data_IF_554378600045
#
_entry.id   IF_554378600045
#
_cell.length_a   1.000
_cell.length_b   1.000
_cell.length_c   1.000
_cell.angle_alpha   90.00
_cell.angle_beta   90.00
_cell.angle_gamma   90.00
#
_symmetry.space_group_name_H-M   'P 1'
#
loop_
_entity.id
_entity.type
_entity.pdbx_description
1 polymer ?
#
# COMPACT_ATOMS: atom_id res chain seq x y z
N UNK A 1 -8.73 -5.61 15.31
CA UNK A 1 -7.17 -5.66 15.29
C UNK A 1 -7.11 -4.23 15.01
N UNK A 2 -5.60 -3.29 15.77
CA UNK A 2 -5.39 -2.19 15.06
C UNK A 2 -4.29 -2.81 15.08
N UNK A 3 -3.89 -2.74 13.95
CA UNK A 3 -1.94 -2.90 13.72
C UNK A 3 -1.43 -1.84 13.94
N UNK A 4 -0.27 -1.60 14.29
CA UNK A 4 0.46 -1.01 14.95
C UNK A 4 2.37 -1.32 14.39
N UNK A 5 3.14 -0.20 13.88
CA UNK A 5 4.14 -0.13 13.50
C UNK A 5 5.17 -0.17 14.54
N UNK A 6 6.45 -0.90 14.86
CA UNK A 6 7.33 -0.90 15.61
C UNK A 6 8.54 -1.10 15.10
N UNK A 7 9.79 -0.44 15.23
CA UNK A 7 11.30 -0.74 15.28
C UNK A 7 12.01 -1.32 15.84
N UNK A 8 11.06 -1.86 16.84
CA UNK A 8 11.62 -3.24 17.90
C UNK A 8 10.70 -3.78 17.82
N UNK A 9 11.04 -5.46 18.09
CA UNK A 9 10.37 -6.96 18.17
C UNK A 9 9.30 -6.53 19.42
N UNK A 10 8.37 -6.69 19.28
CA UNK A 10 7.49 -5.89 20.52
C UNK A 10 7.24 -6.63 21.80
N UNK A 11 7.27 -8.38 21.61
CA UNK A 11 7.28 -9.51 21.80
C UNK A 11 8.65 -10.11 22.15
N UNK A 12 8.53 -11.79 22.88
CA UNK A 12 9.55 -12.62 22.21
C UNK A 12 9.09 -13.95 21.54
N UNK A 13 7.92 -13.10 20.66
CA UNK A 13 7.49 -14.08 19.78
C UNK A 13 8.03 -14.34 18.29
N UNK A 14 8.05 -15.55 17.68
CA UNK A 14 8.26 -15.28 16.56
C UNK A 14 8.08 -15.14 15.22
N UNK A 15 8.36 -14.03 14.71
CA UNK A 15 7.75 -13.31 13.20
C UNK A 15 7.64 -13.81 12.20
N UNK A 16 6.66 -13.47 11.59
CA UNK A 16 6.05 -13.87 10.52
C UNK A 16 6.82 -12.89 9.41
N UNK A 17 7.50 -13.44 8.57
CA UNK A 17 7.71 -12.59 7.56
C UNK A 17 6.85 -12.47 6.34
N UNK A 18 6.34 -11.36 5.88
CA UNK A 18 5.61 -10.90 5.23
C UNK A 18 5.73 -9.98 3.70
N UNK A 19 7.29 -9.70 3.54
CA UNK A 19 7.76 -9.08 2.93
C UNK A 19 8.25 -9.67 2.06
N UNK A 20 8.05 -11.09 1.83
CA UNK A 20 8.40 -12.03 0.79
C UNK A 20 10.05 -12.75 1.08
N UNK A 21 10.14 -13.89 0.54
CA UNK A 21 11.85 -14.46 0.76
C UNK A 21 12.78 -13.60 0.16
N UNK A 22 12.69 -12.83 -0.82
CA UNK A 22 13.48 -12.37 -1.54
C UNK A 22 14.14 -11.41 -0.43
N UNK A 23 13.51 -10.59 0.25
CA UNK A 23 13.55 -9.96 1.77
C UNK A 23 14.42 -10.17 2.62
N UNK A 24 14.53 -11.31 2.67
CA UNK A 24 14.99 -12.28 3.65
C UNK A 24 16.60 -11.76 4.78
N UNK A 25 17.48 -11.05 3.47
CA UNK A 25 18.76 -10.56 3.48
C UNK A 25 18.82 -9.65 3.42
N UNK A 26 17.25 -8.11 3.67
CA UNK A 26 17.67 -6.80 3.93
C UNK A 26 17.90 -6.71 5.27
N UNK A 27 18.30 -5.68 5.27
CA UNK A 27 18.85 -5.23 6.98
C UNK A 27 17.94 -4.35 8.09
N UNK A 28 17.47 -3.69 6.86
CA UNK A 28 16.00 -2.90 7.62
C UNK A 28 14.85 -3.40 8.07
N UNK A 29 14.06 -3.78 8.91
CA UNK A 29 12.97 -4.49 9.54
C UNK A 29 11.88 -3.40 10.59
N UNK A 30 10.93 -3.19 10.01
CA UNK A 30 9.77 -2.88 11.33
C UNK A 30 8.75 -4.42 11.18
N UNK A 31 8.38 -4.04 12.47
CA UNK A 31 7.26 -5.30 13.25
C UNK A 31 5.85 -4.66 12.69
N UNK A 32 4.84 -5.64 12.83
CA UNK A 32 3.54 -4.76 12.38
C UNK A 32 2.72 -5.85 13.61
N UNK A 33 2.17 -5.46 14.76
CA UNK A 33 1.13 -6.37 15.57
C UNK A 33 -0.21 -6.11 16.27
N UNK A 34 -0.93 -6.31 16.41
CA UNK A 34 -2.03 -6.30 17.29
C UNK A 34 -1.76 -5.74 18.48
N UNK A 35 -1.43 -4.75 19.18
CA UNK A 35 -0.88 -4.67 20.71
C UNK A 35 -1.93 -4.92 21.90
N UNK A 36 -3.15 -4.64 21.45
CA UNK A 36 -4.33 -5.05 22.43
C UNK A 36 -4.58 -6.67 22.24
N UNK A 37 -3.61 -7.20 22.10
CA UNK A 37 -4.24 -8.65 22.34
C UNK A 37 -3.00 -9.22 23.22
N UNK A 38 -3.20 -9.98 24.24
CA UNK A 38 -2.24 -10.38 24.99
C UNK A 38 -1.10 -11.38 24.48
N UNK A 39 -1.26 -12.19 23.39
CA UNK A 39 -0.39 -13.24 22.56
C UNK A 39 -0.71 -12.64 20.97
N UNK A 40 0.02 -11.23 20.65
CA UNK A 40 -0.43 -10.89 19.23
C UNK A 40 0.32 -11.68 18.45
N UNK A 41 0.28 -12.05 17.19
CA UNK A 41 0.68 -12.29 16.01
C UNK A 41 1.58 -10.81 15.48
N UNK A 42 3.01 -11.63 15.29
CA UNK A 42 3.84 -10.09 15.11
C UNK A 42 4.57 -10.60 13.56
N UNK A 43 4.13 -9.41 12.69
CA UNK A 43 4.58 -9.41 11.14
C UNK A 43 5.66 -8.82 10.69
N UNK A 44 6.59 -9.51 10.09
CA UNK A 44 8.17 -8.66 10.12
C UNK A 44 8.05 -8.22 8.34
N UNK A 45 8.56 -6.87 8.36
CA UNK A 45 8.75 -6.55 6.97
C UNK A 45 10.13 -6.52 7.21
N UNK A 46 10.94 -6.60 5.47
CA UNK A 46 11.85 -6.21 5.14
C UNK A 46 12.24 -5.43 4.41
N UNK A 47 12.92 -4.27 4.33
CA UNK A 47 12.95 -3.47 3.20
C UNK A 47 14.67 -3.03 2.44
N UNK A 48 14.82 -2.76 1.62
CA UNK A 48 16.29 -1.95 1.47
C UNK A 48 16.69 -1.12 1.64
N UNK A 49 15.59 -0.16 1.57
CA UNK A 49 16.37 1.63 1.95
C UNK A 49 15.30 2.24 2.26
N UNK A 50 15.50 3.20 3.07
CA UNK A 50 13.91 4.51 3.45
C UNK A 50 14.03 5.40 1.94
N UNK A 51 13.07 5.44 1.92
CA UNK A 51 12.52 6.16 0.77
C UNK A 51 10.89 6.73 0.85
N UNK A 52 10.34 6.63 1.89
CA UNK A 52 9.14 7.15 2.40
C UNK A 52 8.76 7.39 3.84
N UNK A 53 8.23 7.75 3.97
CA UNK A 53 7.55 8.24 5.74
C UNK A 53 6.23 7.75 6.02
N UNK A 54 5.56 7.70 4.31
CA UNK A 54 4.50 6.71 4.82
C UNK A 54 4.23 5.23 4.79
N UNK A 55 2.84 4.95 5.62
CA UNK A 55 3.06 3.18 6.04
C UNK A 55 1.78 3.18 6.62
N UNK A 56 0.86 2.39 5.98
CA UNK A 56 -0.51 2.12 6.68
C UNK A 56 -0.94 0.67 6.59
N UNK A 57 -1.30 -0.12 6.96
CA UNK A 57 -1.67 -1.55 7.14
C UNK A 57 -3.11 -1.78 7.57
N UNK A 58 -3.49 -2.53 6.90
CA UNK A 58 -5.53 -3.01 7.04
C UNK A 58 -5.14 -4.33 7.32
N UNK A 59 -6.29 -4.56 7.84
CA UNK A 59 -7.05 -5.75 8.29
C UNK A 59 -8.38 -5.92 7.53
N UNK A 60 -8.48 -6.79 7.03
CA UNK A 60 -9.20 -7.44 6.44
C UNK A 60 -9.93 -8.58 5.69
N UNK A 61 -10.80 -9.01 7.02
CA UNK A 61 -11.05 -10.60 7.03
C UNK A 61 -9.83 -11.55 7.35
N UNK A 62 -9.09 -12.44 6.90
CA UNK A 62 -7.97 -13.08 6.93
C UNK A 62 -6.53 -12.43 6.00
N UNK A 63 -6.88 -11.23 5.52
CA UNK A 63 -5.85 -10.61 4.85
C UNK A 63 -5.25 -9.52 5.49
N UNK A 64 -4.13 -9.25 5.40
CA UNK A 64 -3.14 -8.23 6.00
C UNK A 64 -2.64 -7.31 4.72
N UNK A 65 -3.13 -6.50 4.41
CA UNK A 65 -2.66 -5.46 3.05
C UNK A 65 -1.72 -4.46 3.97
N UNK A 66 -0.67 -3.81 3.73
CA UNK A 66 0.58 -3.16 4.18
C UNK A 66 1.19 -2.78 3.22
N UNK A 67 1.44 -1.34 3.18
CA UNK A 67 1.98 -0.19 2.09
C UNK A 67 3.45 0.32 3.03
N UNK A 68 4.34 -0.02 2.39
CA UNK A 68 5.84 1.00 3.49
C UNK A 68 6.71 1.25 2.24
N UNK A 69 7.71 1.86 2.68
CA UNK A 69 8.58 2.26 1.73
C UNK A 69 7.82 2.96 0.59
N UNK A 70 8.42 2.05 -0.42
CA UNK A 70 8.35 2.15 -2.39
C UNK A 70 7.38 0.58 -2.05
N UNK A 71 6.61 -0.73 -1.38
CA UNK A 71 6.03 -1.56 -1.50
C UNK A 71 4.77 -1.80 -0.94
N UNK A 72 3.68 -2.52 -1.63
CA UNK A 72 3.05 -2.91 -1.20
C UNK A 72 3.04 -4.30 -1.10
N UNK A 73 2.47 -4.71 0.49
CA UNK A 73 1.97 -6.12 0.47
C UNK A 73 0.52 -6.53 0.68
N UNK A 74 0.48 -7.77 0.60
CA UNK A 74 -0.95 -8.53 0.36
C UNK A 74 -0.21 -9.88 1.45
N UNK A 75 -1.01 -10.13 2.26
CA UNK A 75 -0.88 -11.39 3.18
C UNK A 75 -2.08 -12.07 3.44
N UNK A 76 -1.65 -13.57 3.16
CA UNK A 76 -3.18 -14.33 4.03
C UNK A 76 -2.55 -14.89 5.70
N UNK A 77 -3.47 -14.68 6.61
CA UNK A 77 -2.69 -14.59 7.85
C UNK A 77 -3.05 -16.38 7.96
N UNK A 78 -4.41 -16.73 7.37
CA UNK A 78 -4.78 -17.92 8.01
C UNK A 78 -4.09 -19.20 7.35
N UNK A 79 -3.45 -18.87 5.93
CA UNK A 79 -2.80 -20.08 5.07
C UNK A 79 -1.39 -19.84 5.32
N UNK A 80 -0.62 -18.48 6.23
CA UNK A 80 0.37 -18.16 5.92
C UNK A 80 1.42 -17.85 4.65
N UNK A 81 0.50 -17.25 3.81
CA UNK A 81 1.22 -17.12 2.40
C UNK A 81 1.24 -15.60 1.82
N UNK A 82 2.31 -15.17 1.47
CA UNK A 82 2.45 -13.96 0.34
C UNK A 82 1.59 -13.97 -0.61
N UNK A 83 0.63 -13.07 -0.79
CA UNK A 83 -0.25 -13.20 -2.03
C UNK A 83 0.54 -12.40 -3.12
N UNK A 84 0.93 -11.18 -2.47
CA UNK A 84 1.64 -10.22 -3.59
C UNK A 84 3.04 -9.38 -2.84
N UNK A 85 3.95 -9.44 -3.38
CA UNK A 85 4.50 -8.31 -3.09
C UNK A 85 4.82 -7.51 -4.34
N UNK A 86 4.75 -6.00 -4.66
CA UNK A 86 4.50 -5.32 -4.97
C UNK A 86 4.97 -3.92 -5.03
N UNK A 87 6.18 -3.70 -5.76
CA UNK A 87 7.29 -2.61 -5.82
C UNK A 87 6.11 -1.74 -6.81
N UNK A 88 5.93 -0.24 -5.86
CA UNK A 88 5.73 1.00 -6.04
C UNK A 88 6.34 1.95 -7.16
N UNK A 89 5.96 2.01 -7.79
CA UNK A 89 7.02 3.10 -8.63
C UNK A 89 7.09 4.08 -7.93
N UNK A 90 8.34 4.63 -7.94
CA UNK A 90 8.94 5.74 -6.68
C UNK A 90 9.15 5.61 -5.34
N UNK A 91 7.99 6.09 -4.96
CA UNK A 91 7.97 5.29 -3.21
C UNK A 91 6.02 4.95 -3.22
N UNK A 92 5.10 4.34 -2.05
CA UNK A 92 4.39 3.88 -1.43
C UNK A 92 3.87 5.65 -0.75
N UNK A 93 2.57 6.01 -1.24
CA UNK A 93 1.77 7.42 -0.53
C UNK A 93 0.37 6.77 0.47
N UNK A 94 -0.38 6.09 -0.07
CA UNK A 94 -1.32 5.80 0.26
C UNK A 94 -2.11 4.24 0.05
N UNK A 95 -3.28 4.07 0.98
CA UNK A 95 -3.65 2.47 0.94
C UNK A 95 -4.63 3.09 1.22
N UNK A 96 -5.87 1.89 0.37
CA UNK A 96 -7.47 2.57 0.72
C UNK A 96 -8.18 1.21 -0.14
N UNK A 97 -9.25 0.39 1.00
CA UNK A 97 -10.12 -0.72 0.51
C UNK A 97 -11.22 -0.36 0.50
N UNK A 98 -11.92 -0.45 -0.69
CA UNK A 98 -13.30 -0.20 -1.58
C UNK A 98 -13.92 -0.78 -2.77
N UNK A 99 -15.15 -0.32 -2.54
CA UNK A 99 -15.37 -1.57 -3.50
C UNK A 99 -14.76 -3.35 -3.52
N UNK A 100 -14.21 -3.72 -2.60
CA UNK A 100 -13.33 -5.37 -2.41
C UNK A 100 -12.30 -5.17 -3.29
N UNK A 101 -11.80 -4.14 -3.55
CA UNK A 101 -10.29 -3.89 -4.03
C UNK A 101 -9.39 -2.91 -3.18
N UNK A 102 -8.20 -3.13 -3.30
CA UNK A 102 -7.10 -2.55 -2.29
C UNK A 102 -7.03 -1.57 -3.48
N UNK A 103 -6.87 -0.40 -3.34
CA UNK A 103 -6.26 0.76 -4.06
C UNK A 103 -5.00 1.14 -3.40
N UNK A 104 -3.53 1.69 -4.10
CA UNK A 104 -2.61 1.78 -3.72
C UNK A 104 -1.98 3.09 -4.66
N UNK A 105 -1.90 3.97 -3.70
CA UNK A 105 -1.28 5.10 -4.86
C UNK A 105 0.31 5.32 -4.27
N UNK A 106 1.10 5.81 -5.33
CA UNK A 106 2.49 5.87 -5.42
C UNK A 106 3.16 7.46 -5.55
N UNK A 107 3.91 7.68 -5.44
CA UNK A 107 4.34 8.80 -6.41
C UNK A 107 3.90 9.25 -7.61
N UNK A 108 3.86 8.23 -9.12
CA UNK A 108 3.48 8.63 -10.28
C UNK A 108 2.05 8.15 -10.69
N UNK A 109 1.63 7.60 -9.38
CA UNK A 109 0.24 6.54 -10.06
C UNK A 109 -0.43 5.46 -9.12
N UNK A 110 -1.45 4.66 -9.25
CA UNK A 110 -2.11 4.08 -8.60
C UNK A 110 -2.50 2.78 -9.03
N UNK A 111 -2.33 1.77 -8.11
CA UNK A 111 -2.47 0.32 -8.48
C UNK A 111 -4.25 0.16 -7.83
N UNK A 112 -5.02 -0.72 -8.70
CA UNK A 112 -5.81 -1.51 -8.22
C UNK A 112 -6.33 -2.92 -8.15
N UNK A 113 -5.66 -3.47 -6.92
CA UNK A 113 -5.46 -4.80 -6.40
C UNK A 113 -6.98 -5.91 -5.64
N UNK A 114 -7.30 -6.98 -6.49
CA UNK A 114 -8.37 -7.54 -5.76
C UNK A 114 -7.49 -8.32 -4.82
N UNK A 115 -8.49 -8.91 -3.37
CA UNK A 115 -8.00 -9.85 -2.57
C UNK A 115 -7.16 -11.23 -2.40
N UNK A 116 -7.36 -11.48 -4.05
CA UNK A 116 -6.30 -12.41 -4.13
C UNK A 116 -5.10 -12.55 -4.57
N UNK A 117 -4.33 -10.88 -4.67
CA UNK A 117 -3.23 -10.49 -5.11
C UNK A 117 -2.76 -9.86 -6.56
N UNK A 118 -4.16 -10.17 -7.20
CA UNK A 118 -4.11 -9.84 -8.55
C UNK A 118 -4.38 -8.48 -8.57
N UNK A 119 -3.94 -8.20 -9.82
CA UNK A 119 -3.56 -6.35 -10.46
C UNK A 119 -4.58 -6.67 -11.22
N UNK A 120 -5.57 -5.56 -10.84
CA UNK A 120 -6.52 -5.50 -12.08
C UNK A 120 -6.15 -4.07 -13.32
N UNK A 121 -5.69 -3.29 -12.48
CA UNK A 121 -5.24 -2.03 -13.87
C UNK A 121 -4.02 -1.90 -12.66
N UNK A 122 -3.31 -0.84 -13.20
CA UNK A 122 -2.33 0.21 -12.67
C UNK A 122 -2.27 0.96 -13.64
N UNK A 123 -2.49 2.37 -13.06
CA UNK A 123 -1.85 3.54 -14.32
C UNK A 123 -0.87 4.69 -13.54
N UNK A 124 0.62 4.89 -14.27
CA UNK A 124 1.60 5.21 -13.44
C UNK A 124 2.13 6.57 -14.14
N UNK A 125 0.86 7.21 -14.58
CA UNK A 125 0.89 8.64 -15.65
C UNK A 125 0.10 9.19 -15.07
N UNK A 126 -0.19 9.77 -13.86
CA UNK A 126 -0.96 10.95 -13.39
C UNK A 126 -0.17 11.53 -12.52
N UNK A 127 0.92 11.71 -12.02
CA UNK A 127 1.53 12.69 -11.68
C UNK A 127 3.06 12.08 -11.79
N UNK A 128 3.75 13.33 -11.00
CA UNK A 128 5.71 13.59 -10.99
C UNK A 128 6.40 13.22 -9.50
N UNK A 129 5.13 13.30 -8.44
CA UNK A 129 5.71 13.52 -7.43
C UNK A 129 4.60 13.25 -6.15
N UNK A 130 3.79 12.57 -5.97
CA UNK A 130 2.33 12.24 -5.51
C UNK A 130 1.26 12.12 -5.95
N UNK A 131 0.54 10.80 -4.78
CA UNK A 131 -1.14 11.22 -5.75
C UNK A 131 -1.63 10.79 -4.67
N UNK A 132 -2.77 11.67 -3.71
CA UNK A 132 -3.64 11.75 -3.28
C UNK A 132 -5.22 11.39 -3.28
N UNK A 133 -5.53 10.55 -3.24
CA UNK A 133 -7.26 9.81 -3.78
C UNK A 133 -8.06 10.48 -2.22
N UNK A 134 -9.14 11.53 -2.75
CA UNK A 134 -10.15 11.90 -1.90
C UNK A 134 -11.18 11.47 -2.31
N UNK A 135 -11.96 10.95 -3.90
CA UNK A 135 -13.31 10.52 -3.45
C UNK A 135 -12.91 8.81 -4.23
N UNK A 136 -14.16 8.39 -3.99
CA UNK A 136 -14.54 6.96 -4.66
C UNK A 136 -16.07 6.97 -4.97
N UNK A 137 -16.18 6.72 -5.87
CA UNK A 137 -17.67 6.22 -6.76
C UNK A 137 -17.64 5.48 -7.48
N UNK A 138 -18.82 4.53 -7.52
CA UNK A 138 -19.50 3.35 -8.44
C UNK A 138 -18.65 3.20 -9.70
N UNK A 139 -18.32 4.20 -10.55
CA UNK A 139 -17.53 3.97 -11.54
C UNK A 139 -16.14 4.74 -11.70
N UNK A 140 -16.00 5.46 -10.61
CA UNK A 140 -14.38 6.32 -10.87
C UNK A 140 -14.26 6.78 -9.57
N UNK A 141 -13.03 6.90 -9.43
CA UNK A 141 -12.25 7.50 -8.27
C UNK A 141 -11.43 9.03 -8.82
N UNK A 142 -11.62 9.80 -7.75
CA UNK A 142 -11.20 11.53 -7.81
C UNK A 142 -9.77 11.73 -7.01
N UNK A 143 -9.07 12.77 -7.30
CA UNK A 143 -8.04 13.05 -6.34
C UNK A 143 -7.44 14.03 -7.16
N UNK A 144 -5.67 14.17 -5.90
CA UNK A 144 -5.14 15.30 -6.70
C UNK A 144 -3.54 14.99 -7.05
N UNK A 145 -3.25 15.04 -8.15
CA UNK A 145 -1.84 14.95 -8.49
C UNK A 145 -0.80 16.19 -8.71
N UNK A 146 0.69 16.15 -8.16
CA UNK A 146 1.37 16.34 -8.24
C UNK A 146 1.92 16.81 -9.68
N UNK A 147 1.84 17.85 -10.59
CA UNK A 147 2.25 17.55 -11.62
C UNK A 147 4.03 18.40 -11.92
N UNK A 148 4.55 19.36 -11.01
CA UNK A 148 5.40 19.68 -11.33
C UNK A 148 5.64 20.04 -9.45
N UNK A 149 6.43 19.36 -9.08
CA UNK A 149 6.90 19.45 -7.87
C UNK A 149 7.41 20.47 -7.40
N UNK A 150 7.61 21.13 -6.44
CA UNK A 150 6.69 21.50 -5.33
C UNK A 150 5.57 22.04 -5.24
N UNK A 151 4.58 21.62 -5.05
CA UNK A 151 3.09 22.17 -5.03
C UNK A 151 1.61 22.34 -5.89
N UNK A 152 2.65 22.27 -6.97
CA UNK A 152 1.64 21.97 -8.64
C UNK A 152 1.00 20.69 -7.96
N UNK A 153 -0.28 21.02 -7.48
CA UNK A 153 -1.57 19.62 -7.24
C UNK A 153 -2.63 19.83 -8.28
N UNK A 154 -3.04 19.16 -9.43
CA UNK A 154 -4.23 19.30 -10.32
C UNK A 154 -4.61 18.09 -10.12
N UNK A 155 -6.11 18.29 -10.08
CA UNK A 155 -7.27 17.26 -10.01
C UNK A 155 -6.92 16.17 -10.69
N UNK A 156 -7.20 15.24 -10.63
CA UNK A 156 -7.65 14.16 -11.83
C UNK A 156 -8.89 13.42 -11.28
N UNK A 157 -9.30 12.73 -12.23
CA UNK A 157 -10.76 11.84 -12.22
C UNK A 157 -10.01 10.89 -13.61
N UNK A 158 -10.12 9.20 -12.46
CA UNK A 158 -9.80 7.91 -13.66
C UNK A 158 -11.19 7.21 -13.17
N UNK A 159 -11.09 6.27 -14.32
CA UNK A 159 -12.11 4.83 -14.09
C UNK A 159 -11.80 4.27 -13.44
N UNK A 160 -12.47 3.47 -12.60
CA UNK A 160 -11.91 2.80 -11.08
C UNK A 160 -12.25 1.31 -12.24
N UNK A 161 -12.77 1.31 -13.30
CA UNK A 161 -12.47 -0.37 -14.02
C UNK A 161 -12.05 -0.50 -14.42
N UNK A 162 -11.07 0.65 -15.10
CA UNK A 162 -9.79 0.59 -16.49
C UNK A 162 -8.55 0.75 -15.71
N UNK A 163 -8.69 1.98 -14.93
CA UNK A 163 -7.35 2.92 -14.33
C UNK A 163 -7.56 3.94 -15.45
N UNK A 164 -8.71 4.29 -16.40
CA UNK A 164 -8.38 5.47 -17.33
C UNK A 164 -8.19 6.72 -16.70
N UNK A 165 -7.59 7.15 -18.02
CA UNK A 165 -7.63 9.22 -16.77
C UNK A 165 -8.80 9.41 -17.89
N UNK A 166 -9.55 9.95 -17.53
CA UNK A 166 -10.87 10.25 -17.44
C UNK A 166 -11.14 11.65 -17.92
N UNK A 167 -10.24 12.84 -16.91
CA UNK A 167 -10.14 14.11 -16.73
C UNK A 167 -9.21 14.26 -16.17
N UNK A 168 -7.82 14.91 -16.36
CA UNK A 168 -7.23 16.08 -15.75
C UNK A 168 -7.31 17.11 -15.98
N UNK A 169 -7.85 18.09 -15.08
CA UNK A 169 -8.45 19.61 -15.10
C UNK A 169 -6.65 20.44 -14.85
N UNK A 170 -5.91 20.70 -15.76
CA UNK A 170 -5.21 22.24 -16.09
C UNK A 170 -6.20 22.93 -15.77
N UNK A 171 -5.71 23.96 -14.51
CA UNK A 171 -5.77 25.04 -14.18
C UNK A 171 -5.41 26.07 -14.94
#
# INVERSE_FOLDING_TARGET
MILQFSETIPFDNKAILISGDKSKDFQNVVYLSDEEKKDPTILEIRFEYHCSPFKTALHVENLIAVGHENHFYLFDLENQISLLSQEIEGYFAGLYLRYNMFYVSGAYGIYAIDKNGNIAWANNSLGLDGILISQFTENELAGTAEQNPPGDWKPFTISRKTGDLLSLNAS
#
